data_IF_269132857545
#
_entry.id   IF_269132857545
#
_cell.length_a   1.000
_cell.length_b   1.000
_cell.length_c   1.000
_cell.angle_alpha   90.00
_cell.angle_beta   90.00
_cell.angle_gamma   90.00
#
_symmetry.space_group_name_H-M   'P 1'
#
loop_
_entity.id
_entity.type
_entity.pdbx_description
1 polymer ?
#
# COMPACT_ATOMS: atom_id res chain seq x y z
N UNK A 1 -17.44 -54.22 -15.64
CA UNK A 1 -17.27 -53.84 -14.13
C UNK A 1 -16.00 -52.69 -14.40
N UNK A 2 -16.91 -51.57 -14.30
CA UNK A 2 -15.98 -50.36 -14.04
C UNK A 2 -15.93 -49.84 -12.92
N UNK A 3 -14.58 -50.02 -12.16
CA UNK A 3 -14.24 -49.42 -10.95
C UNK A 3 -14.49 -47.88 -11.11
N UNK A 4 -15.45 -47.36 -10.24
CA UNK A 4 -15.76 -45.95 -9.68
C UNK A 4 -14.63 -45.72 -8.71
N UNK A 5 -13.51 -45.10 -9.10
CA UNK A 5 -12.05 -44.53 -8.72
C UNK A 5 -13.09 -42.98 -8.53
N UNK A 6 -14.06 -43.10 -7.77
CA UNK A 6 -14.14 -41.91 -6.57
C UNK A 6 -12.52 -41.55 -6.09
N UNK A 7 -12.17 -40.67 -6.31
CA UNK A 7 -11.07 -39.97 -5.68
C UNK A 7 -11.58 -39.06 -4.64
N UNK A 8 -11.87 -39.39 -3.99
CA UNK A 8 -12.18 -38.46 -2.63
C UNK A 8 -11.01 -37.49 -2.37
N UNK A 9 -11.16 -36.11 -2.94
CA UNK A 9 -10.40 -35.12 -3.21
C UNK A 9 -10.57 -34.73 -1.53
N UNK A 10 -9.59 -34.93 -0.53
CA UNK A 10 -9.30 -35.13 0.52
C UNK A 10 -8.78 -33.25 1.18
N UNK A 11 -9.63 -32.28 1.71
CA UNK A 11 -9.95 -30.95 1.56
C UNK A 11 -8.42 -30.97 2.08
N UNK A 12 -7.16 -29.78 1.86
CA UNK A 12 -6.64 -29.86 2.47
C UNK A 12 -6.55 -29.30 3.91
N UNK A 13 -5.87 -29.54 4.61
CA UNK A 13 -5.77 -29.30 6.38
C UNK A 13 -5.33 -27.80 6.18
N UNK A 14 -5.84 -26.95 6.50
CA UNK A 14 -5.44 -25.69 6.53
C UNK A 14 -5.54 -25.22 8.00
N UNK A 15 -4.47 -24.54 8.66
CA UNK A 15 -4.37 -24.17 9.99
C UNK A 15 -4.03 -22.37 9.74
N UNK A 16 -4.66 -21.82 9.35
CA UNK A 16 -4.15 -20.47 8.76
C UNK A 16 -5.48 -19.83 8.84
N UNK A 17 -5.76 -18.58 10.00
CA UNK A 17 -6.72 -17.38 10.69
C UNK A 17 -6.42 -16.76 9.59
N UNK A 18 -7.30 -15.81 8.32
CA UNK A 18 -7.06 -14.86 7.85
C UNK A 18 -7.80 -13.42 8.68
N UNK A 19 -7.27 -12.57 9.10
CA UNK A 19 -7.52 -11.22 9.75
C UNK A 19 -8.53 -10.67 9.11
N UNK A 20 -9.82 -10.62 9.43
CA UNK A 20 -10.75 -9.97 8.91
C UNK A 20 -10.68 -8.58 8.23
N UNK A 21 -9.81 -7.59 9.15
CA UNK A 21 -9.38 -6.28 8.59
C UNK A 21 -8.07 -6.35 9.62
N UNK A 22 -7.38 -5.33 8.45
CA UNK A 22 -5.91 -4.74 8.61
C UNK A 22 -5.55 -3.44 8.20
N UNK A 23 -5.29 -2.57 9.20
CA UNK A 23 -4.66 -1.82 9.48
C UNK A 23 -3.35 -1.44 8.60
N UNK A 24 -3.71 -0.32 7.72
CA UNK A 24 -3.01 -0.49 6.22
C UNK A 24 -2.02 0.81 6.12
N UNK A 25 -0.67 0.75 7.14
CA UNK A 25 0.38 1.86 7.10
C UNK A 25 0.32 2.65 5.86
N UNK A 26 -0.12 2.27 5.12
CA UNK A 26 0.15 3.23 3.66
C UNK A 26 -0.78 3.78 3.46
N UNK A 27 -1.59 3.63 4.41
CA UNK A 27 -3.30 4.90 3.92
C UNK A 27 -2.92 6.01 4.97
N UNK A 28 -1.71 6.09 6.02
CA UNK A 28 -1.40 7.26 6.95
C UNK A 28 -0.02 7.95 6.01
N UNK A 29 0.34 7.21 5.31
CA UNK A 29 1.52 7.76 4.28
C UNK A 29 1.11 8.69 3.13
N UNK A 30 -0.35 7.86 2.46
CA UNK A 30 -0.77 8.49 2.04
C UNK A 30 -1.55 9.72 2.19
N UNK A 31 -2.16 10.23 3.60
CA UNK A 31 -2.81 10.83 4.10
C UNK A 31 -1.28 12.22 4.31
N UNK A 32 -0.39 11.82 5.22
CA UNK A 32 0.64 13.00 5.33
C UNK A 32 0.80 13.18 3.83
N UNK A 33 1.43 12.64 2.50
CA UNK A 33 1.44 13.22 1.26
C UNK A 33 0.21 13.77 0.81
N UNK A 34 -0.97 13.90 1.39
CA UNK A 34 -2.09 15.07 1.05
C UNK A 34 -1.91 16.11 1.58
N UNK A 35 -1.47 16.22 3.05
CA UNK A 35 -1.29 17.56 3.90
C UNK A 35 -0.58 18.23 2.87
N UNK A 36 1.06 17.45 2.90
CA UNK A 36 1.70 18.03 2.34
C UNK A 36 1.43 18.85 0.78
N UNK A 37 0.92 18.37 -0.25
CA UNK A 37 0.08 18.48 -1.67
C UNK A 37 -0.81 19.79 -1.03
N UNK A 38 -1.30 19.79 0.10
CA UNK A 38 -2.52 20.71 0.11
C UNK A 38 -1.67 22.01 0.65
N UNK A 39 -0.36 22.08 1.58
CA UNK A 39 0.69 22.93 1.89
C UNK A 39 1.10 23.40 1.03
N UNK A 40 1.97 22.20 0.14
CA UNK A 40 2.88 23.31 -1.05
C UNK A 40 1.79 24.34 -1.97
N UNK A 41 0.36 23.32 -2.42
CA UNK A 41 -0.70 24.24 -3.03
C UNK A 41 -0.92 25.93 -2.15
N UNK A 42 -1.23 25.90 -1.01
CA UNK A 42 -1.16 27.14 -0.07
C UNK A 42 -0.12 28.00 -0.73
N UNK A 43 1.43 27.75 0.08
CA UNK A 43 2.55 28.22 -0.43
C UNK A 43 2.76 28.96 -1.51
N UNK A 44 2.27 27.97 -2.45
CA UNK A 44 3.13 28.51 -3.95
C UNK A 44 1.98 29.77 -3.98
N UNK A 45 0.59 29.35 -4.10
CA UNK A 45 -0.57 30.52 -3.93
C UNK A 45 -0.06 32.26 -3.32
N UNK A 46 0.61 31.62 -2.01
CA UNK A 46 0.82 33.11 -1.46
C UNK A 46 2.59 33.45 -1.56
N UNK A 47 3.47 32.69 -2.09
CA UNK A 47 4.70 32.94 -2.64
C UNK A 47 4.92 33.53 -4.34
N UNK A 48 3.93 32.41 -5.08
CA UNK A 48 3.94 32.17 -6.34
C UNK A 48 2.76 32.59 -6.95
N UNK A 49 2.64 33.85 -6.50
CA UNK A 49 0.89 34.63 -6.96
C UNK A 49 0.54 34.40 -8.45
N UNK A 50 1.67 35.19 -8.62
CA UNK A 50 2.26 35.37 -10.72
C UNK A 50 2.18 34.25 -11.17
N UNK A 51 2.83 33.08 -10.98
CA UNK A 51 2.46 31.93 -11.18
C UNK A 51 1.54 31.45 -11.04
N UNK A 52 0.43 31.41 -9.74
CA UNK A 52 -0.40 30.75 -10.03
C UNK A 52 -2.11 31.53 -10.92
N UNK A 53 -1.53 33.06 -10.64
CA UNK A 53 -2.40 33.83 -11.43
C UNK A 53 -2.40 33.46 -13.25
N UNK A 54 -1.21 33.43 -13.49
CA UNK A 54 -0.88 33.48 -15.03
C UNK A 54 -1.37 32.21 -15.25
N UNK A 55 -1.32 30.87 -14.74
CA UNK A 55 -1.84 29.33 -15.16
C UNK A 55 -3.39 29.68 -15.12
N UNK A 56 -3.76 30.37 -14.11
CA UNK A 56 -5.55 30.58 -13.95
C UNK A 56 -5.93 31.04 -15.05
N UNK A 57 -5.09 32.95 -15.77
CA UNK A 57 -5.53 33.12 -16.67
C UNK A 57 -5.25 32.39 -17.85
N UNK A 58 -4.54 31.97 -18.21
CA UNK A 58 -4.14 30.58 -19.52
C UNK A 58 -5.29 29.67 -19.72
N UNK A 59 -5.68 29.01 -18.24
CA UNK A 59 -6.58 28.78 -18.31
C UNK A 59 -8.44 28.60 -18.15
N UNK A 60 -8.41 30.24 -17.82
CA UNK A 60 -9.63 31.02 -18.11
C UNK A 60 -9.45 31.60 -20.51
N UNK A 61 -8.37 31.73 -20.85
CA UNK A 61 -8.02 32.13 -21.89
C UNK A 61 -8.59 30.91 -23.16
N UNK A 62 -8.20 29.27 -22.77
CA UNK A 62 -8.57 28.37 -23.24
C UNK A 62 -9.97 28.18 -22.94
N UNK A 63 -10.93 28.40 -21.85
CA UNK A 63 -11.86 27.96 -21.12
C UNK A 63 -13.42 29.01 -22.14
N UNK A 64 -12.53 29.84 -22.97
CA UNK A 64 -13.36 30.85 -23.81
C UNK A 64 -13.99 30.23 -24.67
N UNK A 65 -13.24 29.16 -25.68
CA UNK A 65 -13.71 28.17 -26.42
C UNK A 65 -15.15 27.50 -25.76
N UNK A 66 -15.62 26.98 -24.84
CA UNK A 66 -16.76 26.81 -24.07
C UNK A 66 -17.30 27.68 -23.53
N UNK A 67 -17.76 29.21 -24.29
CA UNK A 67 -18.31 29.88 -23.31
C UNK A 67 -19.82 29.40 -23.54
N UNK A 68 -20.13 28.04 -24.87
CA UNK A 68 -21.70 27.74 -24.75
C UNK A 68 -22.15 26.69 -23.53
N UNK A 69 -20.89 26.37 -22.54
CA UNK A 69 -21.75 25.90 -21.31
C UNK A 69 -21.72 26.28 -20.55
N UNK A 70 -21.50 27.90 -20.55
CA UNK A 70 -22.07 28.55 -19.50
C UNK A 70 -23.30 29.15 -19.34
N UNK A 71 -24.06 28.68 -20.56
CA UNK A 71 -26.10 28.84 -19.93
C UNK A 71 -26.15 27.58 -19.10
N UNK A 72 -25.19 26.56 -19.09
CA UNK A 72 -25.78 25.74 -18.55
C UNK A 72 -25.75 25.68 -16.65
N UNK A 73 -26.52 25.83 -15.75
CA UNK A 73 -26.43 26.04 -14.02
C UNK A 73 -25.52 25.24 -13.52
N UNK A 74 -24.01 26.53 -13.47
CA UNK A 74 -22.99 25.96 -12.36
C UNK A 74 -23.43 24.84 -11.53
N UNK A 75 -24.51 25.43 -10.77
CA UNK A 75 -24.70 24.18 -9.85
C UNK A 75 -25.41 22.98 -10.14
N UNK A 76 -25.95 23.23 -11.24
CA UNK A 76 -26.21 21.80 -11.76
C UNK A 76 -25.18 20.84 -12.25
N UNK A 77 -24.07 20.98 -12.41
CA UNK A 77 -23.23 20.58 -13.17
C UNK A 77 -22.41 19.60 -11.60
N UNK A 78 -22.31 20.51 -10.51
CA UNK A 78 -21.58 20.19 -9.00
C UNK A 78 -22.30 19.35 -9.03
N UNK A 79 -23.67 19.44 -8.70
CA UNK A 79 -24.84 18.50 -8.08
C UNK A 79 -24.63 17.13 -8.52
N UNK A 80 -24.86 17.29 -10.25
CA UNK A 80 -24.66 16.36 -10.58
C UNK A 80 -23.81 15.92 -11.08
N UNK A 81 -23.08 16.21 -10.90
CA UNK A 81 -21.06 15.25 -10.71
C UNK A 81 -21.31 14.38 -8.97
N UNK A 82 -21.32 15.18 -8.54
CA UNK A 82 -21.75 14.39 -6.64
C UNK A 82 -22.62 13.21 -6.87
N UNK A 83 -24.15 13.20 -7.51
CA UNK A 83 -24.73 12.61 -7.26
C UNK A 83 -24.65 11.55 -8.13
N UNK A 84 -24.00 11.55 -9.29
CA UNK A 84 -23.13 10.34 -10.17
C UNK A 84 -22.52 9.26 -9.76
N UNK A 85 -21.08 10.42 -8.76
CA UNK A 85 -20.20 9.84 -8.13
C UNK A 85 -20.83 9.03 -6.74
N UNK A 86 -21.75 9.74 -6.10
CA UNK A 86 -22.08 8.79 -4.80
C UNK A 86 -23.10 7.69 -5.42
N UNK A 87 -24.27 7.84 -6.10
CA UNK A 87 -24.38 6.43 -6.62
C UNK A 87 -24.11 5.48 -7.32
N UNK A 88 -22.98 5.90 -7.89
CA UNK A 88 -22.27 4.80 -8.92
C UNK A 88 -21.13 4.28 -7.95
N UNK A 89 -20.71 4.63 -6.98
CA UNK A 89 -19.55 4.48 -5.82
C UNK A 89 -20.51 3.53 -4.75
N UNK A 90 -21.71 4.00 -4.76
CA UNK A 90 -22.89 3.15 -3.68
C UNK A 90 -23.54 1.99 -4.10
N UNK A 91 -23.94 2.32 -4.82
CA UNK A 91 -24.19 1.10 -5.61
C UNK A 91 -23.29 0.04 -6.18
N UNK A 92 -22.26 0.40 -6.44
CA UNK A 92 -20.82 -0.91 -6.63
C UNK A 92 -21.25 -1.56 -5.35
N UNK A 93 -20.68 -1.06 -3.96
CA UNK A 93 -20.51 -1.58 -2.51
C UNK A 93 -21.93 -2.62 -2.29
N UNK A 94 -22.68 -1.98 -2.23
CA UNK A 94 -24.05 -2.38 -2.00
C UNK A 94 -24.31 -3.95 -2.75
N UNK A 95 -23.72 -3.96 -4.08
CA UNK A 95 -24.12 -5.00 -5.16
C UNK A 95 -22.93 -5.99 -4.82
N UNK A 96 -21.62 -5.46 -4.28
CA UNK A 96 -20.76 -6.65 -3.50
C UNK A 96 -20.91 -6.73 -2.01
N UNK A 97 -22.42 -6.66 -1.53
CA UNK A 97 -22.51 -7.05 -0.34
C UNK A 97 -21.88 -6.13 0.78
N UNK A 98 -21.07 -5.50 0.74
CA UNK A 98 -19.99 -4.40 1.43
C UNK A 98 -20.49 -3.04 2.38
N UNK A 99 -21.80 -3.81 3.05
CA UNK A 99 -22.57 -2.54 3.74
C UNK A 99 -21.80 -1.59 4.66
N UNK A 100 -21.13 -2.40 5.30
CA UNK A 100 -20.23 -1.13 6.22
C UNK A 100 -19.59 -0.51 5.81
N UNK A 101 -18.51 -1.08 4.48
CA UNK A 101 -17.68 -0.32 3.67
C UNK A 101 -18.59 1.10 3.09
N UNK A 102 -19.71 0.75 2.72
CA UNK A 102 -20.75 1.51 1.80
C UNK A 102 -21.21 2.70 2.99
N UNK A 103 -21.39 2.58 4.07
CA UNK A 103 -22.01 3.52 5.48
C UNK A 103 -20.65 3.94 5.59
N UNK A 104 -19.47 3.47 5.77
CA UNK A 104 -18.08 4.57 5.48
C UNK A 104 -17.60 5.12 5.03
N UNK A 105 -18.20 5.13 3.95
CA UNK A 105 -18.02 5.94 2.54
C UNK A 105 -18.66 7.15 2.55
N UNK A 106 -20.43 6.98 3.01
CA UNK A 106 -21.04 8.15 3.51
C UNK A 106 -20.38 9.04 4.11
N UNK A 107 -20.18 8.05 5.37
CA UNK A 107 -19.61 9.09 6.65
C UNK A 107 -18.21 9.86 6.18
N UNK A 108 -17.70 9.12 5.54
CA UNK A 108 -16.27 10.14 4.60
C UNK A 108 -16.45 11.48 3.83
N UNK A 109 -17.37 11.12 3.24
CA UNK A 109 -18.26 12.27 2.30
C UNK A 109 -18.83 13.36 3.26
N UNK A 110 -19.67 12.96 4.03
CA UNK A 110 -20.02 13.79 5.47
C UNK A 110 -18.80 14.46 5.86
N UNK A 111 -17.94 13.72 6.40
CA UNK A 111 -16.53 13.99 7.18
C UNK A 111 -15.91 14.65 6.33
N UNK A 112 -15.49 14.63 4.84
CA UNK A 112 -15.11 15.74 4.15
C UNK A 112 -15.58 16.85 3.86
N UNK A 113 -16.69 16.98 3.33
CA UNK A 113 -17.69 18.53 3.44
C UNK A 113 -17.69 18.95 5.50
N UNK A 114 -17.98 18.17 6.05
CA UNK A 114 -18.04 19.41 7.21
C UNK A 114 -16.25 19.52 7.42
N UNK A 115 -14.74 19.05 7.14
CA UNK A 115 -14.04 19.59 7.64
C UNK A 115 -13.40 20.37 6.46
N UNK A 116 -13.80 20.92 5.32
CA UNK A 116 -13.58 21.74 4.56
C UNK A 116 -14.35 23.04 4.86
N UNK A 117 -15.88 22.62 5.16
CA UNK A 117 -16.77 23.71 5.79
C UNK A 117 -16.05 24.41 7.12
N UNK A 118 -15.62 23.76 8.20
CA UNK A 118 -14.74 23.90 9.11
C UNK A 118 -13.40 24.94 9.03
N UNK A 119 -12.70 24.16 7.96
CA UNK A 119 -11.88 24.78 7.26
C UNK A 119 -11.76 26.48 7.30
N UNK A 120 -13.19 26.61 5.99
CA UNK A 120 -13.53 27.50 5.51
C UNK A 120 -14.16 28.88 6.55
N UNK A 121 -14.43 27.81 7.59
CA UNK A 121 -15.35 29.29 8.62
C UNK A 121 -13.78 29.65 9.44
N UNK A 122 -12.91 28.74 9.45
CA UNK A 122 -11.78 29.30 10.62
C UNK A 122 -10.70 29.96 9.64
N UNK A 123 -10.49 29.93 8.35
CA UNK A 123 -10.34 30.83 7.59
C UNK A 123 -10.57 32.10 7.22
N UNK A 124 -12.13 32.23 7.59
CA UNK A 124 -13.11 33.30 7.26
C UNK A 124 -12.65 34.03 8.31
N UNK A 125 -12.30 33.63 9.75
CA UNK A 125 -12.44 34.64 10.76
C UNK A 125 -10.87 34.40 11.27
N UNK A 126 -10.23 33.82 10.90
CA UNK A 126 -8.59 33.56 11.28
C UNK A 126 -7.32 34.68 10.21
N UNK A 127 -8.26 33.77 8.99
CA UNK A 127 -7.23 33.88 7.60
C UNK A 127 -7.08 35.50 7.59
N UNK A 128 -5.76 35.52 6.96
CA UNK A 128 -5.29 36.60 6.50
C UNK A 128 -5.91 37.30 5.10
N UNK A 129 -5.68 38.37 4.54
CA UNK A 129 -6.86 38.75 3.31
C UNK A 129 -6.06 37.82 2.23
N UNK A 130 -4.35 38.29 2.00
CA UNK A 130 -4.03 37.04 0.83
C UNK A 130 -4.33 36.03 1.28
N UNK A 131 -4.72 35.10 2.19
CA UNK A 131 -4.97 33.72 2.22
C UNK A 131 -6.57 33.30 1.67
N UNK A 132 -7.15 34.33 2.32
CA UNK A 132 -8.56 34.71 1.86
C UNK A 132 -8.87 34.63 0.35
N UNK A 133 -8.08 35.72 -0.14
CA UNK A 133 -8.15 35.37 -2.03
C UNK A 133 -7.57 34.41 -2.45
N UNK A 134 -6.39 34.19 -2.13
CA UNK A 134 -5.88 32.79 -2.96
C UNK A 134 -6.39 31.55 -2.44
N UNK A 135 -7.66 31.40 -1.86
CA UNK A 135 -8.47 29.80 -1.64
C UNK A 135 -9.94 30.85 -1.78
N UNK A 136 -10.54 31.84 -2.26
CA UNK A 136 -11.65 32.29 -2.36
C UNK A 136 -12.22 31.42 -3.94
N UNK A 137 -13.23 30.61 -3.71
CA UNK A 137 -13.99 29.96 -4.66
C UNK A 137 -15.51 30.24 -5.03
N UNK A 138 -15.92 30.52 -5.47
CA UNK A 138 -17.48 31.37 -5.31
C UNK A 138 -18.77 29.97 -5.37
N UNK A 139 -17.81 28.33 -5.35
CA UNK A 139 -18.58 27.55 -6.32
C UNK A 139 -19.07 26.67 -4.61
N UNK A 140 -19.20 27.05 -3.47
CA UNK A 140 -19.01 26.03 -2.07
C UNK A 140 -21.24 25.72 -1.86
N UNK A 141 -21.52 24.27 -2.03
CA UNK A 141 -22.37 24.23 -1.75
C UNK A 141 -23.18 24.25 -0.41
N UNK A 142 -22.14 24.22 0.83
CA UNK A 142 -22.52 24.58 1.87
C UNK A 142 -21.89 25.98 2.70
N UNK A 143 -21.97 27.19 1.73
CA UNK A 143 -21.71 28.06 2.49
C UNK A 143 -21.19 29.20 2.02
N UNK A 144 -19.56 29.49 2.57
CA UNK A 144 -18.91 30.19 2.87
C UNK A 144 -17.92 30.74 1.88
N UNK A 145 -18.15 29.77 0.77
CA UNK A 145 -17.57 30.47 -0.48
C UNK A 145 -15.98 30.51 -0.83
N UNK A 146 -15.33 29.68 0.55
CA UNK A 146 -13.68 30.00 0.08
C UNK A 146 -13.31 28.54 -0.11
N UNK A 147 -13.82 27.38 0.04
CA UNK A 147 -13.41 26.37 -1.34
C UNK A 147 -14.68 25.42 -1.22
N UNK A 148 -14.13 24.90 -2.33
CA UNK A 148 -14.95 24.35 -2.78
C UNK A 148 -15.65 22.81 -2.12
N UNK A 149 -16.39 22.68 -1.57
CA UNK A 149 -16.67 21.38 -0.24
C UNK A 149 -17.02 20.18 -1.22
N UNK A 150 -17.69 20.35 -2.37
CA UNK A 150 -18.39 18.83 -3.17
C UNK A 150 -16.86 17.90 -3.71
N UNK A 151 -15.55 18.56 -3.57
CA UNK A 151 -14.41 17.96 -3.75
C UNK A 151 -14.29 17.42 -3.16
N UNK A 152 -14.27 18.12 -1.81
CA UNK A 152 -13.51 16.76 -0.28
C UNK A 152 -14.44 15.93 -0.31
N UNK A 153 -16.10 16.09 0.14
CA UNK A 153 -16.66 14.90 0.09
C UNK A 153 -16.81 14.07 -1.34
N UNK A 154 -16.72 13.91 -2.52
CA UNK A 154 -16.51 13.54 -3.00
C UNK A 154 -14.99 12.40 -3.39
N UNK A 155 -14.46 13.56 -2.94
CA UNK A 155 -12.73 12.15 -2.59
C UNK A 155 -12.69 11.82 -1.41
N UNK A 156 -13.26 12.24 -0.49
CA UNK A 156 -13.48 11.45 0.55
C UNK A 156 -14.05 10.18 0.59
N UNK A 157 -15.31 9.87 -0.32
CA UNK A 157 -16.26 9.06 -0.46
C UNK A 157 -15.38 8.29 -1.22
N UNK A 158 -14.85 8.51 -2.55
CA UNK A 158 -13.96 7.51 -3.60
C UNK A 158 -12.57 6.82 -3.04
N UNK A 159 -12.20 7.78 -1.65
CA UNK A 159 -10.93 7.16 -1.27
C UNK A 159 -11.64 5.86 -0.38
N UNK A 160 -12.68 6.30 0.43
CA UNK A 160 -13.42 4.94 1.90
C UNK A 160 -13.77 3.92 0.40
N UNK A 161 -14.42 4.08 -0.63
CA UNK A 161 -14.94 3.08 -1.60
C UNK A 161 -14.03 2.09 -2.42
N UNK A 162 -12.43 2.40 -2.45
CA UNK A 162 -11.63 1.43 -2.07
C UNK A 162 -10.50 1.64 -3.46
N UNK A 163 -9.49 1.02 -3.72
CA UNK A 163 -8.31 1.34 -4.43
C UNK A 163 -8.48 1.30 -6.39
N UNK A 164 -8.30 2.31 -6.60
CA UNK A 164 -8.68 2.17 -7.98
C UNK A 164 -7.95 1.15 -9.28
N UNK A 165 -7.63 0.73 -8.47
CA UNK A 165 -7.09 -1.04 -9.41
C UNK A 165 -7.63 -1.88 -9.53
N UNK A 166 -8.89 -2.21 -8.22
CA UNK A 166 -9.55 -3.53 -7.99
C UNK A 166 -11.10 -3.03 -8.36
N UNK A 167 -11.26 -2.16 -8.54
CA UNK A 167 -12.54 -1.01 -8.29
C UNK A 167 -12.84 -0.31 -10.15
N UNK A 168 -13.32 -0.99 -10.53
CA UNK A 168 -13.83 -0.02 -12.49
C UNK A 168 -14.21 1.45 -11.72
N UNK A 169 -15.30 1.19 -11.19
CA UNK A 169 -16.62 2.62 -10.87
C UNK A 169 -15.30 3.17 -10.11
N UNK A 170 -14.72 3.22 -9.28
CA UNK A 170 -13.76 3.69 -8.28
C UNK A 170 -12.86 4.75 -9.60
N UNK A 171 -12.10 3.86 -10.44
CA UNK A 171 -11.73 4.87 -11.40
C UNK A 171 -12.40 5.64 -12.19
N UNK A 172 -13.12 5.63 -12.66
CA UNK A 172 -14.39 6.16 -13.29
C UNK A 172 -14.69 7.74 -12.35
N UNK A 173 -15.26 6.89 -11.61
CA UNK A 173 -15.81 8.18 -9.94
C UNK A 173 -14.32 9.48 -10.03
N UNK A 174 -13.02 9.06 -9.92
CA UNK A 174 -12.04 9.62 -10.08
C UNK A 174 -11.60 10.65 -11.38
N UNK A 175 -12.30 9.76 -12.16
CA UNK A 175 -11.58 10.50 -13.99
C UNK A 175 -13.27 11.61 -14.19
N UNK A 176 -14.54 11.20 -13.33
CA UNK A 176 -15.28 12.37 -13.73
C UNK A 176 -15.13 13.68 -12.81
N UNK A 177 -14.13 13.15 -11.14
CA UNK A 177 -14.26 14.23 -10.68
C UNK A 177 -12.68 15.27 -11.15
N UNK A 178 -11.75 14.66 -11.71
CA UNK A 178 -11.12 15.34 -12.32
C UNK A 178 -11.36 16.05 -13.78
N UNK A 179 -12.34 15.32 -14.55
CA UNK A 179 -13.04 16.41 -15.74
C UNK A 179 -13.50 17.20 -15.32
N UNK A 180 -14.44 16.99 -13.99
CA UNK A 180 -15.16 18.29 -13.81
C UNK A 180 -14.77 19.31 -12.99
N UNK A 181 -13.42 18.74 -12.35
CA UNK A 181 -12.95 20.07 -11.24
C UNK A 181 -12.18 20.69 -12.60
N UNK A 182 -11.48 20.25 -13.53
CA UNK A 182 -10.81 20.70 -14.79
C UNK A 182 -11.71 22.04 -15.66
N UNK A 183 -13.11 21.77 -15.85
CA UNK A 183 -14.03 22.38 -16.53
C UNK A 183 -14.68 23.54 -16.12
N UNK A 184 -14.74 23.22 -14.85
CA UNK A 184 -15.30 24.50 -13.61
C UNK A 184 -13.86 25.17 -13.12
N UNK A 185 -12.89 24.46 -13.26
CA UNK A 185 -11.38 25.79 -13.39
C UNK A 185 -11.49 26.70 -14.44
N UNK A 186 -12.06 25.90 -15.61
CA UNK A 186 -11.87 26.42 -17.05
C UNK A 186 -12.97 27.73 -17.38
N UNK A 187 -13.66 27.24 -16.46
CA UNK A 187 -15.31 28.65 -16.73
C UNK A 187 -14.83 29.24 -15.68
N UNK A 188 -13.52 29.44 -14.86
CA UNK A 188 -13.34 30.29 -13.87
C UNK A 188 -14.08 30.39 -12.42
N UNK A 189 -14.75 29.23 -12.34
CA UNK A 189 -15.98 29.04 -11.43
C UNK A 189 -15.29 28.54 -9.57
N UNK A 190 -13.54 28.41 -9.89
CA UNK A 190 -12.95 27.56 -8.99
C UNK A 190 -11.71 27.92 -8.87
N UNK A 191 -10.92 28.40 -8.17
CA UNK A 191 -9.65 28.55 -8.15
C UNK A 191 -9.11 27.43 -8.02
N UNK A 192 -7.64 27.10 -8.85
CA UNK A 192 -6.76 25.61 -8.63
C UNK A 192 -6.59 25.53 -7.62
N UNK A 193 -5.97 26.76 -6.85
CA UNK A 193 -5.18 25.74 -5.15
C UNK A 193 -6.70 25.62 -4.41
N UNK A 194 -7.98 26.10 -4.55
CA UNK A 194 -8.81 25.72 -3.52
C UNK A 194 -9.44 24.39 -4.18
N UNK A 195 -9.52 23.46 -5.40
CA UNK A 195 -9.78 23.00 -5.93
C UNK A 195 -8.76 21.77 -5.36
N UNK A 196 -7.35 21.81 -5.34
CA UNK A 196 -6.59 20.64 -4.51
C UNK A 196 -6.22 20.86 -3.55
N UNK A 197 -6.66 21.68 -2.87
CA UNK A 197 -6.78 21.63 -0.92
C UNK A 197 -7.93 21.06 -0.85
N UNK A 198 -8.91 21.37 -1.10
CA UNK A 198 -10.62 20.46 -1.50
C UNK A 198 -10.20 19.15 -1.40
N UNK A 199 -9.94 18.84 -2.54
CA UNK A 199 -9.24 17.39 -2.78
C UNK A 199 -8.24 16.26 -2.17
N UNK A 200 -7.16 17.22 -1.71
CA UNK A 200 -6.46 16.61 -0.64
C UNK A 200 -6.73 16.63 1.06
N UNK A 201 -8.34 17.48 0.96
CA UNK A 201 -8.54 17.17 2.22
C UNK A 201 -9.37 16.28 2.60
N UNK A 202 -10.35 16.22 1.39
CA UNK A 202 -11.00 14.91 0.92
C UNK A 202 -10.35 14.04 1.20
N UNK A 203 -9.27 13.54 0.27
CA UNK A 203 -8.34 12.18 0.37
C UNK A 203 -8.11 12.15 1.76
N UNK A 204 -7.50 13.18 2.25
CA UNK A 204 -6.96 12.80 3.91
C UNK A 204 -8.25 12.65 4.80
N UNK A 205 -9.40 13.17 4.96
CA UNK A 205 -10.21 12.32 5.42
C UNK A 205 -10.93 11.32 5.61
N UNK A 206 -10.86 10.70 4.17
CA UNK A 206 -10.81 9.39 3.93
C UNK A 206 -9.82 8.39 4.07
N UNK A 207 -8.47 8.40 4.01
CA UNK A 207 -7.76 7.96 4.63
C UNK A 207 -7.35 7.75 5.72
N UNK A 208 -7.99 8.71 6.87
CA UNK A 208 -7.68 8.78 7.98
C UNK A 208 -9.27 7.68 8.68
N UNK A 209 -10.24 7.77 8.07
CA UNK A 209 -11.78 6.73 8.05
C UNK A 209 -10.95 5.38 7.91
N UNK A 210 -10.30 5.41 6.83
CA UNK A 210 -10.05 3.91 6.38
C UNK A 210 -9.16 3.55 7.09
N UNK A 211 -8.11 4.07 7.68
CA UNK A 211 -7.45 3.70 8.94
C UNK A 211 -7.74 3.29 9.80
N UNK A 212 -8.60 4.33 10.23
CA UNK A 212 -9.40 3.58 11.38
C UNK A 212 -10.33 2.98 11.57
N UNK A 213 -11.17 2.18 10.34
CA UNK A 213 -12.29 1.41 10.27
C UNK A 213 -11.41 0.08 9.99
N UNK A 214 -10.49 0.21 9.41
CA UNK A 214 -9.36 -1.10 8.81
C UNK A 214 -10.15 -1.42 7.45
N UNK A 215 -9.60 -2.12 6.61
CA UNK A 215 -9.67 -2.74 5.02
C UNK A 215 -9.63 -3.95 5.63
N UNK A 216 -10.52 -4.60 4.52
CA UNK A 216 -10.64 -6.00 4.33
C UNK A 216 -9.64 -6.26 4.03
N UNK A 217 -8.88 -7.45 4.08
CA UNK A 217 -7.92 -8.53 3.66
C UNK A 217 -8.02 -8.98 2.23
N UNK A 218 -7.10 -8.08 1.31
CA UNK A 218 -7.05 -8.59 -0.06
C UNK A 218 -5.87 -9.36 -0.28
N UNK A 219 -5.07 -9.89 0.84
CA UNK A 219 -3.97 -10.93 0.24
C UNK A 219 -4.49 -12.21 -0.14
N UNK A 220 -4.11 -13.42 -0.49
CA UNK A 220 -4.54 -14.96 -0.29
C UNK A 220 -4.06 -15.43 1.04
N UNK A 221 -5.40 -15.96 1.51
CA UNK A 221 -5.09 -16.82 2.61
C UNK A 221 -6.43 -17.70 2.64
N UNK A 222 -5.51 -19.00 3.51
CA UNK A 222 -6.34 -19.96 3.42
C UNK A 222 -5.71 -21.14 1.80
N UNK A 223 -7.57 -20.86 1.52
CA UNK A 223 -7.86 -21.99 0.53
C UNK A 223 -7.56 -21.38 -0.79
N UNK A 224 -7.38 -19.59 -0.52
CA UNK A 224 -6.68 -18.88 -1.75
C UNK A 224 -5.34 -18.80 -2.53
N UNK A 225 -4.59 -19.05 -1.58
CA UNK A 225 -3.35 -19.68 -0.98
C UNK A 225 -2.90 -21.03 -1.87
N UNK A 226 -3.73 -21.97 -1.15
CA UNK A 226 -3.70 -23.20 -2.17
C UNK A 226 -4.32 -23.11 -3.26
N UNK A 227 -4.95 -22.89 -4.05
CA UNK A 227 -5.60 -22.63 -5.66
C UNK A 227 -4.67 -21.54 -5.87
N UNK A 228 -4.10 -20.87 -5.54
CA UNK A 228 -2.45 -20.29 -6.54
C UNK A 228 -1.45 -21.21 -6.44
N UNK A 229 -1.32 -22.10 -5.11
CA UNK A 229 -0.09 -23.42 -5.23
C UNK A 229 -0.49 -24.36 -6.44
N UNK A 230 -2.19 -24.52 -6.42
CA UNK A 230 -2.34 -25.86 -7.62
C UNK A 230 -1.99 -25.40 -8.92
N UNK A 231 -2.97 -23.60 -8.77
CA UNK A 231 -2.01 -23.15 -10.53
C UNK A 231 -0.69 -23.38 -10.75
N UNK A 232 0.37 -23.58 -10.55
CA UNK A 232 1.67 -23.97 -10.28
C UNK A 232 2.15 -25.50 -10.49
N UNK A 233 1.21 -26.20 -10.24
CA UNK A 233 1.04 -27.90 -10.26
C UNK A 233 1.45 -28.30 -9.14
N UNK A 234 1.65 -27.65 -7.68
CA UNK A 234 1.71 -28.01 -6.19
C UNK A 234 0.60 -28.51 -5.60
N UNK A 235 -0.27 -29.65 -5.68
CA UNK A 235 -1.30 -30.00 -4.69
C UNK A 235 -1.11 -30.41 -3.30
N UNK A 236 -1.38 -29.40 -2.73
CA UNK A 236 -1.19 -29.47 -1.16
C UNK A 236 -2.22 -30.20 -0.58
N UNK A 237 -1.43 -30.99 0.71
CA UNK A 237 -2.48 -31.70 1.72
C UNK A 237 -2.64 -30.96 3.15
N UNK A 238 -1.20 -30.48 3.67
CA UNK A 238 -1.54 -29.38 4.33
C UNK A 238 -0.83 -28.21 4.21
N UNK A 239 -1.11 -27.48 5.03
CA UNK A 239 -0.89 -25.73 5.17
C UNK A 239 -0.66 -25.42 6.22
N UNK A 240 -0.02 -25.26 7.24
CA UNK A 240 0.69 -24.26 8.15
C UNK A 240 1.23 -23.29 8.74
N UNK A 241 0.62 -22.65 8.61
CA UNK A 241 1.60 -20.66 9.17
C UNK A 241 2.49 -21.16 10.43
N UNK A 242 3.53 -21.25 9.92
CA UNK A 242 4.76 -20.69 10.48
C UNK A 242 4.66 -19.88 11.71
N UNK A 243 3.87 -19.68 12.72
CA UNK A 243 3.99 -18.47 13.89
C UNK A 243 5.95 -18.49 13.94
N UNK A 244 5.75 -17.11 14.12
CA UNK A 244 7.16 -16.43 14.57
C UNK A 244 7.22 -16.90 15.88
N UNK A 245 8.26 -18.30 16.16
CA UNK A 245 8.61 -18.37 17.83
C UNK A 245 8.83 -17.24 18.57
N UNK A 246 7.79 -16.85 19.68
CA UNK A 246 8.25 -15.91 20.32
C UNK A 246 8.97 -14.97 20.19
N UNK A 247 8.20 -13.51 20.38
CA UNK A 247 9.12 -12.28 20.21
C UNK A 247 9.62 -11.90 21.54
N UNK A 248 9.07 -12.80 22.75
CA UNK A 248 9.02 -12.42 23.92
C UNK A 248 10.34 -12.79 24.25
N UNK A 249 10.94 -13.02 24.02
CA UNK A 249 12.93 -13.56 24.06
C UNK A 249 13.45 -13.01 23.23
N UNK A 250 13.73 -12.01 22.50
CA UNK A 250 14.84 -11.21 21.85
C UNK A 250 14.88 -11.69 20.93
N UNK A 251 14.70 -13.15 20.17
CA UNK A 251 15.35 -14.07 19.18
C UNK A 251 15.74 -13.40 17.88
N UNK A 252 16.86 -13.70 17.90
CA UNK A 252 17.36 -13.70 15.98
C UNK A 252 16.92 -13.65 14.48
N UNK A 253 15.43 -14.49 14.94
CA UNK A 253 14.46 -14.52 14.12
C UNK A 253 14.55 -13.28 13.41
N UNK A 254 14.18 -12.09 13.47
CA UNK A 254 14.04 -11.03 12.97
C UNK A 254 14.92 -10.91 12.16
N UNK A 255 16.35 -11.22 11.96
CA UNK A 255 17.10 -10.73 11.16
C UNK A 255 16.84 -11.58 9.76
N UNK A 256 16.42 -12.62 9.57
CA UNK A 256 16.03 -13.13 8.40
C UNK A 256 15.17 -12.83 7.78
N UNK A 257 13.92 -12.61 8.84
CA UNK A 257 12.74 -11.79 8.01
C UNK A 257 13.21 -10.39 7.22
N UNK A 258 14.63 -9.38 8.55
CA UNK A 258 14.47 -8.37 7.72
C UNK A 258 14.90 -8.07 6.03
N UNK A 259 15.54 -9.27 5.74
CA UNK A 259 16.03 -9.05 4.11
C UNK A 259 15.50 -9.76 3.15
N UNK A 260 15.35 -11.20 3.92
CA UNK A 260 14.30 -11.88 2.78
C UNK A 260 13.16 -11.31 2.30
N UNK A 261 11.91 -11.40 3.05
CA UNK A 261 10.71 -10.44 2.78
C UNK A 261 10.12 -9.80 3.93
N UNK A 262 10.67 -8.87 4.18
CA UNK A 262 9.95 -7.67 5.44
C UNK A 262 8.81 -7.89 5.16
N UNK A 263 7.61 -8.43 6.13
CA UNK A 263 6.43 -8.97 6.10
C UNK A 263 5.76 -9.76 5.33
N UNK A 264 6.51 -10.65 4.66
CA UNK A 264 6.08 -11.95 4.22
C UNK A 264 5.53 -13.12 5.47
N UNK A 265 4.63 -13.58 5.06
CA UNK A 265 3.83 -14.84 5.70
C UNK A 265 4.37 -16.18 5.46
N UNK A 266 5.35 -16.80 6.52
CA UNK A 266 5.66 -18.08 6.17
C UNK A 266 4.98 -18.66 6.39
N UNK A 267 5.02 -20.59 5.47
CA UNK A 267 3.76 -21.61 5.63
C UNK A 267 4.69 -22.64 5.37
N UNK A 268 4.14 -23.66 6.58
CA UNK A 268 5.10 -25.09 6.11
C UNK A 268 4.05 -25.81 5.20
N UNK A 269 4.68 -26.39 4.02
CA UNK A 269 3.26 -26.83 3.46
C UNK A 269 3.53 -28.89 3.10
N UNK A 270 2.66 -29.84 2.61
CA UNK A 270 3.49 -31.15 2.96
C UNK A 270 1.81 -31.41 1.23
N UNK A 271 2.85 -31.69 0.21
CA UNK A 271 2.05 -32.50 -1.00
C UNK A 271 1.43 -33.30 -1.04
N UNK A 272 0.45 -34.09 -1.58
CA UNK A 272 0.61 -35.38 -1.95
C UNK A 272 1.11 -36.77 -2.03
N UNK A 273 2.57 -36.88 -2.08
CA UNK A 273 3.31 -37.39 -2.06
C UNK A 273 4.14 -37.40 -0.71
N UNK A 274 3.91 -36.35 0.26
CA UNK A 274 4.76 -36.69 1.67
C UNK A 274 5.52 -35.70 1.57
N UNK A 275 6.32 -34.76 0.33
CA UNK A 275 7.22 -33.66 0.19
C UNK A 275 6.85 -32.55 0.68
N UNK A 276 7.74 -32.25 1.86
CA UNK A 276 7.94 -30.41 3.05
C UNK A 276 8.14 -29.58 1.51
N UNK A 277 7.80 -28.96 1.82
CA UNK A 277 8.05 -27.40 1.40
C UNK A 277 8.11 -26.25 2.57
N UNK A 278 8.31 -25.00 1.87
CA UNK A 278 8.35 -23.85 2.55
C UNK A 278 7.66 -22.48 1.52
N UNK A 279 6.78 -22.01 2.18
CA UNK A 279 5.95 -21.23 1.29
C UNK A 279 5.86 -19.77 1.67
N UNK A 280 6.55 -18.71 1.23
CA UNK A 280 6.71 -17.85 1.64
C UNK A 280 5.59 -16.86 0.43
N UNK A 281 4.49 -16.12 1.39
CA UNK A 281 3.61 -15.54 0.75
C UNK A 281 3.64 -13.77 1.12
N UNK A 282 4.31 -12.86 -0.04
CA UNK A 282 4.43 -11.37 0.19
C UNK A 282 2.92 -10.51 -0.22
N UNK A 283 2.49 -10.07 0.93
CA UNK A 283 1.33 -9.00 0.15
C UNK A 283 2.04 -8.07 0.31
N UNK A 284 0.56 -7.02 -0.83
CA UNK A 284 1.04 -5.46 -1.60
C UNK A 284 1.31 -4.80 -0.28
N UNK A 285 0.10 -4.89 0.86
CA UNK A 285 0.16 -4.13 2.32
C UNK A 285 1.15 -4.27 2.95
N UNK A 286 1.86 -5.69 3.30
CA UNK A 286 2.53 -5.51 4.48
C UNK A 286 4.12 -5.13 3.70
N UNK A 287 4.36 -4.91 2.72
CA UNK A 287 5.23 -4.21 1.99
C UNK A 287 5.08 -3.13 2.16
N UNK A 288 4.24 -2.24 1.85
CA UNK A 288 3.68 -0.78 2.14
C UNK A 288 4.42 0.02 3.30
N UNK A 289 4.18 -1.23 4.31
CA UNK A 289 4.45 -1.20 6.22
C UNK A 289 6.40 -0.84 6.07
N UNK A 290 6.99 -1.88 5.36
CA UNK A 290 8.35 -2.06 5.07
C UNK A 290 9.29 -0.98 4.87
N UNK A 291 8.43 -0.31 3.00
CA UNK A 291 8.38 0.58 2.74
C UNK A 291 8.82 2.01 3.67
N UNK A 292 7.72 2.29 4.40
CA UNK A 292 7.37 3.57 5.06
C UNK A 292 8.37 3.37 6.25
N UNK A 293 8.80 2.28 6.95
CA UNK A 293 10.44 2.15 7.75
C UNK A 293 11.36 2.39 7.26
N UNK A 294 11.50 1.74 5.92
CA UNK A 294 12.56 2.30 5.53
C UNK A 294 12.88 3.67 4.67
N UNK A 295 12.33 4.18 4.27
CA UNK A 295 11.92 5.53 4.21
C UNK A 295 12.57 6.74 5.23
N UNK A 296 11.80 5.84 6.64
CA UNK A 296 12.25 6.81 8.12
C UNK A 296 13.70 6.57 8.45
N UNK A 297 14.30 5.25 7.95
CA UNK A 297 15.48 5.01 8.15
C UNK A 297 16.74 5.86 7.17
N UNK A 298 16.05 5.72 6.07
CA UNK A 298 16.89 6.67 4.71
C UNK A 298 17.18 7.98 5.21
N UNK A 299 16.15 8.48 5.85
CA UNK A 299 15.94 10.26 6.43
C UNK A 299 16.59 10.36 7.91
N UNK A 300 16.95 9.43 8.16
CA UNK A 300 17.76 9.04 9.75
C UNK A 300 18.94 8.67 9.88
N UNK A 301 19.06 8.10 8.95
CA UNK A 301 20.97 7.48 8.47
C UNK A 301 20.78 7.72 6.99
N UNK A 302 21.75 8.65 6.70
CA UNK A 302 22.72 8.76 5.27
C UNK A 302 23.70 7.77 5.11
N UNK A 303 22.97 6.91 4.30
CA UNK A 303 23.70 6.05 3.53
C UNK A 303 23.06 4.36 3.60
N UNK A 304 21.65 4.56 3.57
CA UNK A 304 21.18 3.40 3.63
C UNK A 304 20.54 3.55 2.08
N UNK A 305 20.66 2.38 1.03
CA UNK A 305 20.45 2.27 -0.07
C UNK A 305 18.77 1.76 -0.04
N UNK A 306 17.78 2.51 -0.54
CA UNK A 306 16.14 2.20 -0.46
C UNK A 306 16.45 1.03 -1.71
N UNK A 307 15.26 0.06 -1.46
CA UNK A 307 14.85 -0.71 -2.20
C UNK A 307 14.19 -0.07 -3.26
N UNK A 308 14.42 -0.84 -4.47
CA UNK A 308 13.68 -0.27 -5.80
C UNK A 308 12.76 -0.97 -6.10
N UNK A 309 12.36 -2.24 -5.48
CA UNK A 309 11.43 -3.04 -6.52
C UNK A 309 9.94 -2.61 -5.69
N UNK A 310 9.04 -2.02 -7.21
CA UNK A 310 8.05 -1.51 -6.59
C UNK A 310 6.62 -2.16 -6.56
N UNK A 311 6.64 -3.36 -6.96
CA UNK A 311 5.34 -4.64 -6.05
C UNK A 311 6.17 -5.81 -5.53
N UNK A 312 4.83 -6.61 -4.98
CA UNK A 312 5.40 -7.66 -4.39
C UNK A 312 5.75 -8.66 -5.42
N UNK A 313 5.18 -8.57 -6.58
CA UNK A 313 5.61 -9.63 -7.35
C UNK A 313 7.38 -9.31 -8.22
N UNK A 314 7.57 -7.97 -8.40
CA UNK A 314 8.86 -8.13 -8.62
C UNK A 314 10.27 -8.17 -6.88
N UNK A 315 9.19 -8.29 -6.57
CA UNK A 315 10.27 -8.60 -4.92
C UNK A 315 10.88 -10.26 -4.69
N UNK A 316 9.47 -10.78 -5.13
CA UNK A 316 9.62 -12.33 -4.88
C UNK A 316 10.55 -12.42 -6.06
N UNK A 317 10.23 -11.79 -7.02
CA UNK A 317 11.08 -12.30 -8.76
C UNK A 317 12.95 -12.04 -8.45
N UNK A 318 12.95 -11.29 -7.76
CA UNK A 318 14.23 -10.62 -7.10
C UNK A 318 14.90 -11.64 -6.42
N UNK A 319 14.44 -12.05 -5.15
CA UNK A 319 14.16 -13.19 -4.51
C UNK A 319 14.99 -13.93 -5.10
N UNK A 320 13.89 -14.85 -6.28
CA UNK A 320 14.33 -16.32 -6.55
C UNK A 320 15.48 -15.87 -7.71
N UNK A 321 15.50 -14.69 -7.96
CA UNK A 321 17.08 -14.57 -8.93
C UNK A 321 18.10 -14.82 -8.05
N UNK A 322 17.85 -14.07 -6.93
CA UNK A 322 19.22 -13.89 -5.64
C UNK A 322 19.52 -15.76 -5.93
N UNK A 323 18.61 -16.18 -5.03
CA UNK A 323 18.43 -18.01 -4.54
C UNK A 323 19.17 -18.64 -5.65
N UNK A 324 18.26 -17.94 -6.78
CA UNK A 324 19.67 -18.79 -8.20
C UNK A 324 20.55 -18.54 -8.69
N UNK A 325 21.19 -17.32 -8.13
CA UNK A 325 22.33 -16.49 -8.42
C UNK A 325 23.65 -17.59 -7.41
N UNK A 326 23.20 -17.23 -6.41
CA UNK A 326 23.78 -18.16 -5.43
C UNK A 326 23.95 -19.00 -5.94
N UNK A 327 23.11 -19.80 -6.14
CA UNK A 327 23.54 -21.58 -6.57
C UNK A 327 23.97 -21.95 -7.91
N UNK A 328 24.22 -20.89 -8.54
CA UNK A 328 25.57 -20.88 -9.67
C UNK A 328 26.32 -20.56 -9.30
N UNK A 329 26.60 -19.73 -8.57
CA UNK A 329 28.00 -19.67 -8.07
C UNK A 329 28.52 -21.03 -7.17
N UNK A 330 27.53 -21.76 -6.98
CA UNK A 330 28.27 -23.51 -6.04
C UNK A 330 27.73 -23.07 -5.00
N UNK A 331 27.18 -22.10 -4.27
CA UNK A 331 27.24 -21.82 -3.17
C UNK A 331 25.62 -22.76 -2.47
N UNK A 332 24.96 -23.03 -1.10
CA UNK A 332 24.32 -24.40 -0.76
C UNK A 332 23.18 -22.94 -0.86
N UNK A 333 22.38 -23.28 -1.38
CA UNK A 333 21.13 -22.19 -1.01
C UNK A 333 19.49 -23.32 -1.43
N UNK A 334 18.35 -23.15 -0.83
CA UNK A 334 17.31 -23.72 -1.09
C UNK A 334 17.12 -24.19 -2.54
N UNK A 335 15.94 -25.00 -3.04
CA UNK A 335 16.29 -25.27 -4.15
C UNK A 335 14.43 -24.84 -4.30
N UNK A 336 14.15 -23.68 -5.82
CA UNK A 336 13.16 -23.09 -5.78
C UNK A 336 11.94 -23.83 -6.65
N UNK A 337 11.22 -23.98 -6.25
CA UNK A 337 10.04 -25.27 -6.56
C UNK A 337 9.47 -23.81 -7.92
N UNK A 338 8.71 -23.01 -7.65
CA UNK A 338 8.20 -21.86 -8.43
C UNK A 338 7.81 -20.88 -7.94
N UNK A 339 6.80 -20.21 -8.16
CA UNK A 339 6.24 -18.30 -8.13
C UNK A 339 5.14 -18.58 -8.98
N UNK A 340 3.92 -18.55 -7.83
CA UNK A 340 2.47 -18.05 -7.65
C UNK A 340 2.54 -16.69 -7.76
N UNK A 341 1.57 -15.82 -8.16
CA UNK A 341 0.81 -14.77 -8.47
C UNK A 341 -0.71 -14.77 -7.95
N UNK A 342 -1.42 -14.08 -7.09
CA UNK A 342 -2.64 -14.24 -6.98
C UNK A 342 -3.01 -11.98 -7.52
N UNK A 343 -1.92 -11.74 -7.91
CA UNK A 343 -2.51 -9.97 -7.82
C UNK A 343 -2.17 -9.58 -7.16
N UNK A 344 -2.34 -10.06 -5.80
CA UNK A 344 -2.43 -8.55 -4.70
C UNK A 344 -1.13 -9.55 -3.56
N UNK A 345 -1.21 -10.95 -3.87
CA UNK A 345 -0.23 -11.74 -2.74
C UNK A 345 1.06 -12.06 -3.85
N UNK A 346 2.45 -12.34 -4.04
CA UNK A 346 2.95 -13.40 -4.59
C UNK A 346 3.50 -13.44 -3.79
N UNK A 347 3.77 -15.76 -4.39
CA UNK A 347 4.27 -16.56 -3.28
C UNK A 347 5.21 -17.10 -3.84
N UNK A 348 6.47 -17.43 -3.28
CA UNK A 348 7.61 -18.33 -3.50
C UNK A 348 8.12 -19.29 -2.56
N UNK A 349 8.17 -20.59 -3.53
CA UNK A 349 7.23 -21.80 -3.08
C UNK A 349 9.07 -22.46 -3.28
N UNK A 350 9.86 -23.10 -1.78
CA UNK A 350 11.27 -23.37 -1.74
C UNK A 350 11.17 -25.16 -1.50
N UNK A 351 11.54 -25.51 -1.76
CA UNK A 351 11.72 -27.21 -1.20
C UNK A 351 11.88 -27.35 0.43
N UNK A 352 11.46 -27.98 0.95
CA UNK A 352 11.75 -27.69 2.65
C UNK A 352 12.47 -28.41 3.36
N UNK A 353 13.48 -29.85 2.62
CA UNK A 353 14.33 -30.21 2.63
C UNK A 353 15.82 -29.86 2.45
N UNK A 354 15.60 -28.61 1.89
CA UNK A 354 16.88 -28.03 1.41
C UNK A 354 17.22 -26.49 2.71
N UNK A 355 16.02 -26.56 3.83
CA UNK A 355 15.73 -25.54 4.49
C UNK A 355 16.80 -26.04 5.38
N UNK A 356 17.65 -24.98 5.98
CA UNK A 356 18.54 -25.14 6.90
C UNK A 356 17.92 -24.74 8.35
N UNK A 357 18.43 -25.34 8.99
CA UNK A 357 17.34 -24.98 10.49
C UNK A 357 18.07 -23.78 10.96
N UNK A 358 17.59 -22.93 11.73
CA UNK A 358 18.08 -21.63 12.35
C UNK A 358 19.11 -21.74 13.42
N UNK A 359 20.42 -21.08 12.87
CA UNK A 359 21.84 -21.11 13.49
C UNK A 359 21.97 -20.21 14.59
N UNK A 360 21.86 -20.39 15.82
CA UNK A 360 22.04 -19.78 17.01
C UNK A 360 23.70 -19.62 16.59
N UNK A 361 23.67 -17.85 16.64
CA UNK A 361 25.26 -17.46 16.11
C UNK A 361 25.77 -17.38 17.85
N UNK A 362 25.54 -18.07 18.98
CA UNK A 362 25.85 -18.13 20.37
C UNK A 362 26.41 -19.50 20.31
N UNK A 363 25.82 -20.61 19.74
CA UNK A 363 26.27 -22.29 19.52
C UNK A 363 26.61 -22.47 18.30
N UNK A 364 26.97 -21.29 17.66
CA UNK A 364 27.79 -21.75 16.51
C UNK A 364 29.45 -22.59 16.56
N UNK A 365 29.39 -23.59 16.17
CA UNK A 365 31.08 -24.44 16.23
C UNK A 365 31.69 -23.39 15.22
N UNK A 366 32.82 -23.44 15.54
CA UNK A 366 34.28 -23.02 14.70
C UNK A 366 33.89 -23.76 12.99
N UNK A 367 33.66 -25.02 12.75
CA UNK A 367 33.29 -25.28 11.91
C UNK A 367 32.20 -24.77 10.66
N UNK A 368 31.31 -24.18 11.54
CA UNK A 368 30.16 -23.70 10.92
C UNK A 368 30.12 -22.39 10.68
N UNK A 369 31.02 -22.03 11.40
CA UNK A 369 31.55 -20.40 11.31
C UNK A 369 32.57 -20.02 10.04
N UNK A 370 33.69 -20.93 9.81
CA UNK A 370 34.34 -21.10 9.00
C UNK A 370 33.78 -21.22 7.43
N UNK A 371 32.79 -22.14 7.72
CA UNK A 371 31.71 -22.18 6.51
C UNK A 371 31.02 -21.39 6.20
N UNK A 372 30.24 -20.44 7.09
CA UNK A 372 29.69 -19.06 6.34
C UNK A 372 30.71 -17.99 6.72
N UNK A 373 31.63 -18.15 6.67
CA UNK A 373 32.42 -17.33 6.35
C UNK A 373 32.78 -16.99 4.96
N UNK A 374 33.14 -18.17 4.89
CA UNK A 374 33.61 -19.18 3.19
C UNK A 374 32.44 -18.80 2.16
N UNK A 375 30.97 -18.94 2.33
CA UNK A 375 29.43 -18.61 1.84
C UNK A 375 30.14 -16.95 1.89
N UNK A 376 30.03 -16.41 2.33
CA UNK A 376 29.81 -14.81 2.65
C UNK A 376 30.80 -14.18 1.57
N UNK A 377 32.03 -14.88 1.76
CA UNK A 377 33.27 -14.73 0.82
C UNK A 377 33.03 -14.65 -0.55
N UNK A 378 33.05 -15.69 -0.61
CA UNK A 378 32.27 -16.47 -2.33
C UNK A 378 31.26 -15.54 -2.93
N UNK A 379 29.96 -15.18 -2.39
CA UNK A 379 29.02 -14.35 -2.52
C UNK A 379 29.48 -13.26 -3.09
N UNK A 380 30.21 -12.50 -2.17
CA UNK A 380 30.65 -10.81 -1.92
C UNK A 380 32.01 -10.66 -3.12
N UNK A 381 32.32 -12.10 -3.86
CA UNK A 381 33.26 -11.73 -4.83
C UNK A 381 32.75 -11.88 -6.00
N UNK A 382 31.44 -12.68 -5.91
CA UNK A 382 30.14 -12.73 -7.15
C UNK A 382 29.49 -11.55 -6.60
N UNK A 383 29.51 -10.50 -6.18
CA UNK A 383 28.96 -9.37 -6.46
C UNK A 383 27.02 -9.35 -5.48
N UNK A 384 27.85 -10.65 -4.75
CA UNK A 384 26.37 -10.09 -3.87
C UNK A 384 26.44 -10.07 -2.51
N UNK A 385 26.03 -9.01 -1.81
CA UNK A 385 26.04 -8.86 -0.62
C UNK A 385 25.11 -8.75 0.18
N UNK A 386 25.53 -9.05 1.47
CA UNK A 386 24.59 -9.48 2.75
C UNK A 386 24.38 -8.27 3.54
N UNK A 387 23.41 -7.72 2.62
CA UNK A 387 23.32 -6.07 3.66
C UNK A 387 23.04 -5.93 5.31
N UNK A 388 22.26 -6.92 5.70
CA UNK A 388 21.64 -7.21 6.91
C UNK A 388 22.49 -7.93 7.72
N UNK A 389 23.97 -7.73 7.69
CA UNK A 389 24.66 -9.10 8.62
C UNK A 389 25.03 -7.43 9.92
N UNK A 390 24.09 -7.06 10.53
CA UNK A 390 23.78 -6.64 11.71
C UNK A 390 24.48 -7.54 12.90
N UNK A 391 26.02 -6.63 12.90
CA UNK A 391 26.37 -7.80 14.51
C UNK A 391 25.74 -6.93 15.77
N UNK A 392 24.15 -7.16 16.17
CA UNK A 392 24.05 -7.18 17.50
C UNK A 392 24.63 -6.85 18.42
N UNK A 393 25.48 -5.09 19.05
CA UNK A 393 26.63 -5.89 20.07
C UNK A 393 26.13 -6.69 20.95
N UNK A 394 26.74 -7.49 21.23
CA UNK A 394 26.59 -8.07 22.29
C UNK A 394 27.22 -7.24 23.40
N UNK A 395 25.82 -6.58 24.56
CA UNK A 395 26.45 -5.77 25.74
C UNK A 395 27.82 -6.30 26.27
N UNK A 396 28.11 -7.36 26.48
CA UNK A 396 29.11 -7.81 26.98
C UNK A 396 30.74 -8.37 26.34
N UNK A 397 30.88 -7.95 24.91
CA UNK A 397 32.10 -7.69 24.46
C UNK A 397 33.08 -6.89 25.11
N UNK A 398 33.60 -7.21 25.79
CA UNK A 398 35.39 -6.27 26.54
C UNK A 398 36.38 -6.60 26.19
N UNK A 399 37.04 -6.09 25.22
CA UNK A 399 38.26 -6.08 23.92
C UNK A 399 39.29 -6.27 25.13
N UNK A 400 39.00 -6.27 26.47
CA UNK A 400 40.26 -5.90 27.69
C UNK A 400 40.76 -7.96 28.51
N UNK A 401 39.83 -8.80 28.19
CA UNK A 401 39.78 -9.76 28.26
C UNK A 401 40.97 -11.30 27.69
N UNK A 402 41.23 -10.46 26.81
CA UNK A 402 43.08 -11.24 25.99
C UNK A 402 44.09 -10.51 26.38
N UNK A 403 44.60 -10.50 27.40
CA UNK A 403 45.69 -11.00 27.71
C UNK A 403 46.51 -11.75 28.31
#
# INVERSE_FOLDING_TARGET
>A
MSDDVSGTTAHPVIEDVAPRRIHDFGDLVHAVSAVLLAAVAILSSIYLSGFVTGVESDAHSAGRALNWMVDLPTSMLQQLTIVTIAVMAIVQLLVGREWLQSALALLAMFGGLATVWGISMAVSTFGNFTLITALCSPSSIIGTGLLPDFYAGSAALLTVAGPRRTRSTVKWGWNILYISSAILILLSINSVTGVIVSLSVGRLVGMLIRFAAGTKNQGAWGEDLVQALNGIGLHITSLKRRMDVDLSHGSLASTLDDDLVEGSRLYDAVDDWGRAFVVSALDSQARTAGYVKQLWQWVRFTGVAMRRDRSPREATQHHMAMILGLRNAGLPTPKVYGVADTGETSILVLHGDDIMHECNLNTLSDKDAIALLRFLSVANKRGYTHRASRRTPSRDWNPARRS
#
